data_IF_379443166717
#
_entry.id   IF_379443166717
#
_cell.length_a   1.000
_cell.length_b   1.000
_cell.length_c   1.000
_cell.angle_alpha   90.00
_cell.angle_beta   90.00
_cell.angle_gamma   90.00
#
_symmetry.space_group_name_H-M   'P 1'
#
loop_
_entity.id
_entity.type
_entity.pdbx_description
1 polymer ?
#
# COMPACT_ATOMS: atom_id res chain seq x y z
N UNK A 1 12.51 10.82 11.82
CA UNK A 1 12.51 9.70 12.67
C UNK A 1 11.24 8.53 12.87
N UNK A 2 11.52 7.31 12.84
CA UNK A 2 10.00 6.62 12.39
C UNK A 2 10.17 6.14 13.73
N UNK A 3 10.91 6.12 15.03
CA UNK A 3 10.89 5.77 16.25
C UNK A 3 9.30 6.12 16.89
N UNK A 4 8.66 5.27 17.37
CA UNK A 4 7.67 5.58 18.49
C UNK A 4 6.47 6.40 17.43
N UNK A 5 6.62 6.06 16.34
CA UNK A 5 5.50 6.75 14.99
C UNK A 5 4.68 5.52 15.14
N UNK A 6 2.95 5.85 15.22
CA UNK A 6 1.91 5.19 15.33
C UNK A 6 1.26 5.14 13.46
N UNK A 7 1.97 4.09 12.71
CA UNK A 7 1.97 3.21 11.24
C UNK A 7 0.75 2.91 11.37
N UNK A 8 -0.02 2.34 10.34
CA UNK A 8 -1.24 2.01 9.52
C UNK A 8 -0.61 1.03 8.47
N UNK A 9 -0.49 -0.42 8.43
CA UNK A 9 0.05 -0.99 6.77
C UNK A 9 -1.52 -1.82 6.49
N UNK A 10 -1.79 -1.77 5.65
CA UNK A 10 -3.20 -2.28 4.71
C UNK A 10 -2.35 -3.36 3.86
N UNK A 11 -2.91 -4.71 3.46
CA UNK A 11 -2.11 -5.68 2.69
C UNK A 11 -1.28 -6.37 3.72
N UNK A 12 -1.08 -6.40 4.91
CA UNK A 12 0.70 -6.60 5.29
C UNK A 12 0.51 -8.52 5.76
N UNK A 13 -0.28 -9.50 5.36
CA UNK A 13 -0.02 -10.31 5.15
C UNK A 13 0.80 -11.14 3.94
N UNK A 14 1.09 -10.31 3.22
CA UNK A 14 2.26 -10.90 2.43
C UNK A 14 3.45 -9.40 1.33
N UNK A 15 4.44 -9.86 0.76
CA UNK A 15 5.10 -9.06 -0.21
C UNK A 15 5.57 -7.54 0.51
N UNK A 16 5.43 -6.92 -0.56
CA UNK A 16 5.28 -5.23 -0.02
C UNK A 16 5.10 -5.20 1.61
N UNK A 17 3.61 -5.10 2.06
CA UNK A 17 3.11 -4.83 3.21
C UNK A 17 3.74 -5.75 4.45
N UNK A 18 4.13 -6.51 3.62
CA UNK A 18 4.61 -7.55 4.84
C UNK A 18 6.13 -7.23 5.27
N UNK A 19 6.78 -6.90 4.55
CA UNK A 19 8.23 -6.56 4.24
C UNK A 19 8.52 -5.17 5.11
N UNK A 20 7.44 -3.75 4.48
CA UNK A 20 7.35 -2.77 5.56
C UNK A 20 7.17 -2.86 6.82
N UNK A 21 6.40 -4.10 7.19
CA UNK A 21 5.92 -4.19 8.77
C UNK A 21 7.14 -4.05 9.61
N UNK A 22 7.84 -5.07 8.92
CA UNK A 22 9.11 -5.82 9.53
C UNK A 22 9.81 -4.75 9.73
N UNK A 23 10.39 -4.10 8.36
CA UNK A 23 11.48 -2.94 8.55
C UNK A 23 11.29 -1.94 9.65
N UNK A 24 9.28 -1.76 9.83
CA UNK A 24 9.23 -0.77 10.25
C UNK A 24 9.38 -0.34 11.89
N UNK A 25 8.71 -1.88 12.22
CA UNK A 25 9.11 -2.56 13.65
C UNK A 25 10.47 -2.26 14.31
N UNK A 26 11.40 -3.11 13.36
CA UNK A 26 12.69 -3.18 13.08
C UNK A 26 13.19 -1.40 14.03
N UNK A 27 12.78 -0.40 13.45
CA UNK A 27 12.72 0.73 13.36
C UNK A 27 12.43 1.54 14.83
N UNK A 28 11.47 0.75 15.58
CA UNK A 28 10.60 0.90 17.13
C UNK A 28 9.65 1.56 16.34
N UNK A 29 8.64 1.33 15.30
CA UNK A 29 7.83 1.86 15.29
C UNK A 29 6.60 1.21 15.83
N UNK A 30 5.27 1.82 16.29
CA UNK A 30 4.04 1.39 16.56
C UNK A 30 3.10 0.98 15.28
N UNK A 31 2.82 -0.40 15.58
CA UNK A 31 2.33 -1.09 14.32
C UNK A 31 0.74 -1.16 14.51
N UNK A 32 -0.43 -0.72 13.57
CA UNK A 32 -1.21 -1.81 13.18
C UNK A 32 -1.32 -2.32 11.64
N UNK A 33 -1.75 -3.72 11.53
CA UNK A 33 -1.51 -4.19 10.15
C UNK A 33 -3.18 -4.50 10.28
N UNK A 34 -3.29 -4.48 9.13
CA UNK A 34 -4.71 -5.50 8.48
C UNK A 34 -4.13 -6.13 7.41
N UNK A 35 -5.13 -7.23 7.41
CA UNK A 35 -5.38 -8.17 6.17
C UNK A 35 -6.70 -9.17 6.16
N UNK A 36 -6.55 -9.58 5.19
CA UNK A 36 -8.07 -10.46 5.13
C UNK A 36 -7.39 -12.10 5.58
N UNK A 37 -6.67 -12.74 5.51
CA UNK A 37 -5.13 -13.47 5.53
C UNK A 37 -5.17 -13.31 7.21
N UNK A 38 -6.07 -13.67 8.55
CA UNK A 38 -5.64 -13.33 9.98
C UNK A 38 -4.28 -14.55 10.06
N UNK A 39 -3.93 -15.85 9.75
CA UNK A 39 -2.98 -16.64 9.86
C UNK A 39 -1.93 -15.97 9.41
N UNK A 40 -1.66 -15.41 8.89
CA UNK A 40 -0.59 -14.80 7.96
C UNK A 40 -0.30 -13.32 8.80
N UNK A 41 -1.00 -12.82 9.56
CA UNK A 41 -0.79 -11.65 10.58
C UNK A 41 -0.41 -11.80 11.47
N UNK A 42 -1.09 -13.45 12.01
CA UNK A 42 -0.44 -13.90 13.63
C UNK A 42 1.39 -14.69 13.31
N UNK A 43 1.68 -14.99 12.04
CA UNK A 43 2.65 -15.30 11.67
C UNK A 43 3.69 -14.50 12.17
N UNK A 44 3.12 -12.93 11.47
CA UNK A 44 4.08 -11.66 11.39
C UNK A 44 3.97 -10.97 12.66
N UNK A 45 2.87 -11.28 13.67
CA UNK A 45 2.70 -10.48 14.70
C UNK A 45 4.13 -10.91 15.40
N UNK A 46 3.62 -13.05 15.63
CA UNK A 46 4.78 -13.48 16.64
C UNK A 46 6.34 -12.92 15.84
N UNK A 47 6.74 -12.88 14.50
CA UNK A 47 8.23 -12.36 14.75
C UNK A 47 8.44 -11.40 15.11
N UNK A 48 7.58 -9.86 15.10
CA UNK A 48 7.83 -8.84 15.65
C UNK A 48 7.75 -8.86 16.90
N UNK A 49 6.73 -9.32 17.61
CA UNK A 49 6.64 -9.61 18.87
C UNK A 49 8.07 -10.11 19.56
N UNK A 50 8.83 -11.48 19.07
CA UNK A 50 10.01 -12.24 19.77
C UNK A 50 11.15 -11.13 19.84
N UNK A 51 10.92 -9.86 19.17
CA UNK A 51 12.20 -8.98 19.18
C UNK A 51 11.71 -7.60 19.55
N UNK A 52 10.80 -7.89 20.37
CA UNK A 52 10.48 -6.80 21.59
C UNK A 52 9.73 -5.95 20.79
N UNK A 53 9.27 -5.64 19.38
CA UNK A 53 8.57 -4.67 18.94
C UNK A 53 6.69 -4.34 19.41
N UNK A 54 6.46 -3.06 18.92
CA UNK A 54 4.79 -3.01 19.41
C UNK A 54 3.68 -3.57 18.35
N UNK A 55 3.00 -4.04 17.70
CA UNK A 55 2.18 -4.81 16.82
C UNK A 55 0.99 -4.81 17.09
N UNK A 56 -0.29 -4.27 16.43
CA UNK A 56 -1.58 -4.95 16.37
C UNK A 56 -2.25 -5.82 14.94
N UNK A 57 -2.32 -6.80 15.29
CA UNK A 57 -3.24 -7.18 14.03
C UNK A 57 -4.85 -7.13 13.67
N UNK A 58 -5.20 -7.12 12.53
CA UNK A 58 -6.37 -6.79 12.37
C UNK A 58 -7.16 -7.58 11.40
N UNK A 59 -8.22 -7.90 11.68
CA UNK A 59 -8.55 -8.40 9.75
C UNK A 59 -9.17 -7.87 9.42
N UNK A 60 -8.86 -7.22 8.25
CA UNK A 60 -9.31 -6.46 7.18
C UNK A 60 -9.43 -6.31 6.14
N UNK A 61 -11.04 -6.11 5.82
CA UNK A 61 -11.21 -6.19 4.13
C UNK A 61 -11.51 -4.64 3.49
N UNK A 62 -10.77 -4.34 2.82
CA UNK A 62 -10.67 -3.01 2.75
C UNK A 62 -11.76 -1.89 1.77
N UNK A 63 -12.51 -3.29 1.00
CA UNK A 63 -13.84 -2.91 0.38
C UNK A 63 -14.65 -2.95 1.45
N UNK A 64 -14.68 -2.90 2.78
CA UNK A 64 -15.47 -2.66 3.75
C UNK A 64 -15.15 -1.62 4.75
N UNK A 65 -16.12 -0.35 4.35
CA UNK A 65 -15.58 0.86 5.25
C UNK A 65 -15.43 0.65 6.78
N UNK A 66 -16.55 -0.24 7.18
CA UNK A 66 -16.56 -0.52 8.87
C UNK A 66 -14.91 -1.21 9.04
N UNK A 67 -14.21 -2.01 8.62
CA UNK A 67 -13.56 -2.37 8.81
C UNK A 67 -12.01 -1.45 8.82
N UNK A 68 -11.73 -0.67 7.77
CA UNK A 68 -11.38 0.30 7.67
C UNK A 68 -11.42 1.50 8.89
N UNK A 69 -12.58 1.81 9.19
CA UNK A 69 -12.56 2.75 10.76
C UNK A 69 -12.53 1.78 11.75
N UNK A 70 -12.59 0.79 12.31
CA UNK A 70 -12.19 -0.34 13.18
C UNK A 70 -11.19 -0.47 13.25
N UNK A 71 -9.74 -0.61 12.07
CA UNK A 71 -8.54 -0.46 11.91
C UNK A 71 -7.75 0.97 12.89
N UNK A 72 -8.49 1.94 11.93
CA UNK A 72 -8.07 3.06 12.95
C UNK A 72 -8.34 3.10 14.33
N UNK A 73 -9.50 2.58 14.61
CA UNK A 73 -9.82 3.03 16.12
C UNK A 73 -8.91 2.33 16.92
N UNK A 74 -8.67 0.88 16.45
CA UNK A 74 -7.53 0.41 17.48
C UNK A 74 -6.32 0.49 18.01
N UNK A 75 -5.84 1.73 16.64
CA UNK A 75 -4.38 2.50 16.88
C UNK A 75 -5.00 4.04 17.92
N UNK A 76 -5.72 4.43 17.97
CA UNK A 76 -6.63 5.78 18.50
C UNK A 76 -6.94 5.29 19.59
N UNK A 77 -7.11 3.96 20.23
CA UNK A 77 -7.20 3.65 21.21
C UNK A 77 -6.18 3.39 22.18
N UNK A 78 -5.11 2.58 21.42
CA UNK A 78 -3.85 1.81 22.34
C UNK A 78 -2.93 3.32 22.04
N UNK A 79 -2.89 4.27 21.16
CA UNK A 79 -2.06 5.16 21.19
C UNK A 79 -2.39 6.55 20.82
N UNK A 80 -3.79 7.11 21.20
CA UNK A 80 -4.33 8.29 20.55
C UNK A 80 -4.87 9.04 19.78
N UNK A 81 -3.42 7.96 18.56
CA UNK A 81 -3.04 8.69 17.36
C UNK A 81 -2.73 7.98 16.36
N UNK A 82 -3.25 8.77 14.91
CA UNK A 82 -2.13 7.81 14.18
C UNK A 82 -1.24 8.96 13.05
N UNK A 83 0.44 8.37 12.98
CA UNK A 83 1.34 9.07 12.25
C UNK A 83 1.29 9.13 10.51
N UNK A 84 1.27 7.75 10.10
CA UNK A 84 1.44 7.33 9.34
C UNK A 84 0.40 6.33 8.49
N UNK A 85 -0.29 6.70 7.30
CA UNK A 85 -1.26 5.23 6.76
C UNK A 85 -0.75 4.96 5.70
N UNK A 86 0.08 3.55 5.47
CA UNK A 86 0.55 2.97 3.90
C UNK A 86 -0.84 2.04 3.34
N UNK A 87 -1.24 2.79 2.50
CA UNK A 87 -2.25 2.27 1.61
C UNK A 87 -1.37 1.30 0.72
N UNK A 88 -1.37 0.01 1.39
CA UNK A 88 -0.83 -0.96 0.19
C UNK A 88 -1.57 -1.78 -0.01
N UNK A 89 -2.73 -2.28 -0.07
CA UNK A 89 -3.61 -3.68 -0.36
C UNK A 89 -4.03 -3.37 -1.64
N UNK A 90 -3.98 -4.21 -2.17
CA UNK A 90 -4.01 -4.05 -4.08
C UNK A 90 -4.17 -5.66 -4.56
N UNK A 91 -4.52 -5.69 -5.42
CA UNK A 91 -4.85 -6.70 -6.42
C UNK A 91 -4.44 -6.10 -8.00
N UNK A 92 -4.44 -7.63 -8.98
CA UNK A 92 -3.67 -7.36 -10.24
C UNK A 92 -4.36 -8.40 -11.25
N UNK A 93 -5.56 -8.82 -11.31
CA UNK A 93 -6.18 -9.76 -12.26
C UNK A 93 -6.15 -9.22 -13.71
N UNK A 94 -5.02 -9.32 -14.03
CA UNK A 94 -4.74 -8.93 -15.23
C UNK A 94 -5.75 -9.57 -16.43
N UNK A 95 -5.97 -8.83 -17.70
CA UNK A 95 -6.67 -10.14 -18.67
C UNK A 95 -7.19 -9.20 -19.91
N UNK A 96 -7.14 -9.69 -21.44
CA UNK A 96 -7.59 -9.16 -22.20
C UNK A 96 -9.05 -9.01 -22.16
N UNK A 97 -9.32 -6.90 -22.41
CA UNK A 97 -10.13 -6.61 -22.40
C UNK A 97 -11.73 -7.78 -22.90
N UNK A 98 -11.81 -8.05 -24.29
CA UNK A 98 -12.32 -9.06 -25.06
C UNK A 98 -12.63 -10.18 -24.47
N UNK A 99 -12.47 -10.92 -22.87
CA UNK A 99 -12.10 -11.68 -22.26
C UNK A 99 -13.57 -11.70 -21.16
N UNK A 100 -14.16 -10.33 -20.93
CA UNK A 100 -14.87 -9.71 -20.48
C UNK A 100 -14.97 -10.01 -18.78
N UNK A 101 -13.89 -10.29 -18.19
CA UNK A 101 -13.66 -10.21 -16.47
C UNK A 101 -14.36 -9.29 -16.00
N UNK A 102 -15.96 -9.19 -16.13
CA UNK A 102 -16.64 -7.93 -15.22
C UNK A 102 -16.24 -8.10 -13.73
N UNK A 103 -16.42 -9.08 -13.25
CA UNK A 103 -16.31 -9.08 -11.55
C UNK A 103 -15.18 -9.04 -11.10
N UNK A 104 -13.56 -9.29 -12.14
CA UNK A 104 -12.44 -8.92 -11.46
C UNK A 104 -12.09 -7.44 -11.75
N UNK A 105 -13.15 -7.18 -13.15
CA UNK A 105 -12.31 -5.43 -12.78
C UNK A 105 -13.28 -4.59 -12.19
N UNK A 106 -14.45 -4.99 -11.34
CA UNK A 106 -15.19 -4.36 -10.34
C UNK A 106 -14.51 -4.63 -9.13
N UNK A 107 -13.70 -5.92 -8.34
CA UNK A 107 -12.96 -6.28 -7.45
C UNK A 107 -11.37 -5.38 -7.57
N UNK A 108 -11.17 -4.97 -8.70
CA UNK A 108 -9.33 -4.17 -9.12
C UNK A 108 -10.28 -2.19 -8.47
N UNK A 109 -11.53 -2.24 -8.91
CA UNK A 109 -12.06 -1.09 -8.57
C UNK A 109 -12.12 -0.97 -7.24
N UNK A 110 -12.80 -1.91 -6.93
CA UNK A 110 -13.31 -1.96 -4.93
C UNK A 110 -12.05 -1.70 -4.25
N UNK A 111 -11.07 -3.08 -4.74
CA UNK A 111 -9.67 -2.87 -3.52
C UNK A 111 -8.55 -1.86 -4.02
N UNK A 112 -8.87 -1.48 -4.80
CA UNK A 112 -7.32 -0.54 -5.58
C UNK A 112 -7.74 1.08 -4.89
N UNK A 113 -9.04 1.32 -5.39
CA UNK A 113 -9.45 2.58 -5.29
C UNK A 113 -10.37 2.48 -4.10
N UNK A 114 -11.37 2.31 -4.36
CA UNK A 114 -12.52 2.07 -3.18
C UNK A 114 -11.84 2.04 -1.52
N UNK A 115 -10.63 1.18 -1.29
CA UNK A 115 -9.82 0.54 -0.50
C UNK A 115 -8.95 1.67 -0.05
N UNK A 116 -8.58 2.42 -0.71
CA UNK A 116 -7.37 3.31 -0.63
C UNK A 116 -8.85 4.55 -0.17
N UNK A 117 -9.69 4.82 -0.52
CA UNK A 117 -10.54 6.11 -0.60
C UNK A 117 -10.70 6.05 0.90
N UNK A 118 -11.21 4.72 1.86
CA UNK A 118 -12.09 4.19 2.98
C UNK A 118 -10.98 4.54 3.93
N UNK A 119 -9.88 3.76 3.71
CA UNK A 119 -8.98 4.41 4.87
C UNK A 119 -7.89 5.29 4.89
N UNK A 120 -8.12 6.13 4.00
CA UNK A 120 -7.51 7.76 3.97
C UNK A 120 -8.88 8.35 4.25
N UNK A 121 -10.06 7.73 4.37
CA UNK A 121 -11.39 8.77 4.96
C UNK A 121 -11.21 8.65 6.65
N UNK A 122 -11.16 7.42 6.86
CA UNK A 122 -10.83 6.69 8.46
C UNK A 122 -9.90 7.36 9.16
N UNK A 123 -8.34 7.49 8.57
CA UNK A 123 -7.75 7.87 9.18
C UNK A 123 -7.68 10.19 9.40
N UNK A 124 -8.21 10.46 8.36
CA UNK A 124 -7.81 11.79 8.26
C UNK A 124 -8.36 12.76 9.50
N UNK A 125 -9.54 12.31 9.77
CA UNK A 125 -10.29 13.24 11.53
C UNK A 125 -9.14 12.99 12.46
N UNK A 126 -8.13 11.92 12.44
CA UNK A 126 -7.02 12.01 13.56
C UNK A 126 -6.02 12.48 13.00
N UNK A 127 -5.44 12.46 11.88
CA UNK A 127 -4.39 13.74 11.24
C UNK A 127 -4.55 15.01 11.15
N UNK A 128 -5.69 15.56 11.18
CA UNK A 128 -6.36 16.69 11.29
C UNK A 128 -5.79 17.56 12.28
N UNK A 129 -6.96 16.49 13.50
CA UNK A 129 -7.03 16.69 14.85
C UNK A 129 -5.38 17.51 15.17
N UNK A 130 -4.56 16.41 14.83
CA UNK A 130 -2.98 16.15 15.20
C UNK A 130 -2.12 17.38 14.73
N UNK A 131 -2.64 17.92 13.37
CA UNK A 131 -1.99 18.97 13.11
C UNK A 131 -1.08 18.76 11.97
N UNK A 132 -0.61 17.24 12.11
CA UNK A 132 -0.24 16.26 11.15
C UNK A 132 -0.36 15.25 10.88
N UNK A 133 0.27 14.52 9.65
CA UNK A 133 0.16 13.19 9.42
C UNK A 133 1.19 12.86 7.76
N UNK A 134 1.06 11.72 7.71
CA UNK A 134 1.31 11.00 6.42
C UNK A 134 0.86 10.03 5.67
N UNK A 135 0.45 10.16 4.90
CA UNK A 135 -0.31 8.83 3.85
C UNK A 135 0.68 8.67 2.54
N UNK A 136 0.71 7.37 2.56
CA UNK A 136 1.47 7.01 1.47
C UNK A 136 0.72 5.83 1.17
N UNK A 137 0.67 5.90 -0.53
CA UNK A 137 -0.20 5.28 -1.48
C UNK A 137 0.47 4.42 -2.09
N UNK A 138 0.49 2.64 -2.46
CA UNK A 138 0.92 2.47 -3.41
C UNK A 138 0.36 2.47 -4.76
N UNK A 139 1.45 3.35 -5.49
CA UNK A 139 0.35 3.11 -7.30
C UNK A 139 1.11 2.23 -7.77
N UNK A 140 1.79 2.22 -8.59
CA UNK A 140 2.59 1.36 -9.88
C UNK A 140 3.23 1.85 -10.78
N UNK A 141 4.24 1.71 -11.39
CA UNK A 141 4.10 2.22 -12.78
C UNK A 141 2.94 2.63 -13.77
N UNK A 142 2.23 1.31 -13.79
CA UNK A 142 0.74 1.16 -14.23
C UNK A 142 0.17 2.29 -13.99
N UNK A 143 0.36 3.24 -12.92
CA UNK A 143 -0.31 5.13 -12.98
C UNK A 143 0.27 5.75 -13.55
N UNK A 144 1.27 5.66 -14.30
CA UNK A 144 1.88 6.30 -15.22
C UNK A 144 2.02 6.14 -16.88
N UNK A 145 1.69 4.78 -17.24
CA UNK A 145 1.80 3.54 -18.05
C UNK A 145 0.88 3.19 -18.77
N UNK A 146 0.20 2.76 -19.33
CA UNK A 146 -0.60 1.39 -20.09
C UNK A 146 0.02 0.48 -20.54
N UNK A 147 -0.62 -1.02 -20.62
CA UNK A 147 -0.28 -2.05 -21.49
C UNK A 147 -1.44 -2.78 -21.89
N UNK A 148 -1.35 -3.60 -22.74
CA UNK A 148 -1.98 -4.90 -23.37
C UNK A 148 -2.49 -5.61 -21.93
N UNK A 149 -4.11 -5.90 -21.70
CA UNK A 149 -4.35 -6.72 -20.72
C UNK A 149 -4.26 -6.51 -19.21
N UNK A 150 -3.87 -5.01 -19.07
CA UNK A 150 -3.61 -4.26 -17.92
C UNK A 150 -4.73 -2.86 -17.67
N UNK A 151 -5.77 -3.11 -18.69
CA UNK A 151 -6.67 -1.90 -18.78
C UNK A 151 -6.85 -1.20 -17.38
N UNK A 152 -7.53 -2.41 -17.18
CA UNK A 152 -8.57 -1.71 -15.45
C UNK A 152 -7.58 -1.57 -15.02
N UNK A 153 -6.55 -2.29 -14.62
CA UNK A 153 -5.75 -2.34 -13.49
C UNK A 153 -4.76 -1.07 -13.51
N UNK A 154 -4.36 -0.66 -14.74
CA UNK A 154 -3.83 0.86 -14.94
C UNK A 154 -4.66 1.46 -15.08
N UNK A 155 -5.61 1.61 -15.21
CA UNK A 155 -6.78 3.26 -14.90
C UNK A 155 -6.77 2.94 -13.12
N UNK A 156 -7.10 1.90 -12.72
CA UNK A 156 -7.10 1.82 -10.89
C UNK A 156 -5.53 2.64 -10.49
N UNK A 157 -4.54 2.53 -10.98
CA UNK A 157 -3.41 3.27 -10.88
C UNK A 157 -2.81 4.12 -10.73
N UNK A 158 -3.88 4.90 -12.19
CA UNK A 158 -4.32 5.89 -12.63
C UNK A 158 -4.91 6.95 -11.74
N UNK A 159 -6.03 6.22 -10.99
CA UNK A 159 -7.15 6.84 -10.30
C UNK A 159 -6.11 7.50 -8.70
N UNK A 160 -5.30 5.89 -8.76
CA UNK A 160 -4.57 6.46 -6.97
C UNK A 160 -3.36 7.55 -6.95
N UNK A 161 -3.06 7.65 -8.17
CA UNK A 161 -1.63 8.92 -8.52
C UNK A 161 -2.35 9.74 -8.78
N UNK A 162 -3.42 10.10 -9.00
CA UNK A 162 -4.42 11.58 -9.26
C UNK A 162 -4.77 11.35 -8.13
N UNK A 163 -5.74 10.79 -7.52
CA UNK A 163 -5.89 11.11 -5.54
C UNK A 163 -4.60 11.44 -4.71
N UNK A 164 -4.07 10.93 -5.18
CA UNK A 164 -2.84 11.35 -4.12
C UNK A 164 -1.88 12.76 -4.67
N UNK A 165 -1.76 12.93 -5.70
CA UNK A 165 -1.70 14.21 -6.46
C UNK A 165 -2.85 15.68 -5.30
N UNK A 166 -4.22 14.80 -6.04
CA UNK A 166 -5.12 15.94 -5.06
C UNK A 166 -5.12 15.90 -3.57
N UNK A 167 -5.19 14.86 -2.79
CA UNK A 167 -4.89 15.04 -1.62
C UNK A 167 -3.96 15.79 -1.04
N UNK A 168 -2.42 15.89 -2.10
CA UNK A 168 -1.55 16.82 -1.67
C UNK A 168 -1.64 18.09 -2.04
N UNK A 169 -2.13 18.30 -2.72
CA UNK A 169 -2.93 19.84 -2.77
C UNK A 169 -3.54 20.59 -1.96
N UNK A 170 -4.72 19.83 -1.25
CA UNK A 170 -5.32 19.87 -0.62
C UNK A 170 -4.71 20.03 0.98
N UNK A 171 -4.21 19.04 1.25
CA UNK A 171 -3.72 18.77 2.88
C UNK A 171 -1.91 19.44 2.92
N UNK A 172 -1.31 19.01 1.86
CA UNK A 172 0.15 19.25 2.26
C UNK A 172 0.40 21.20 3.03
N UNK A 173 0.21 21.69 2.33
CA UNK A 173 0.28 23.23 2.04
C UNK A 173 -0.22 23.79 3.32
N UNK A 174 -1.33 23.10 3.77
CA UNK A 174 -2.22 23.88 4.66
C UNK A 174 -2.54 22.63 5.91
N UNK A 175 -2.16 22.15 6.12
CA UNK A 175 -2.49 20.77 7.29
C UNK A 175 -1.53 20.09 8.05
N UNK A 176 -0.16 20.16 6.73
CA UNK A 176 1.02 19.79 7.22
C UNK A 176 0.89 18.29 7.22
N UNK A 177 0.00 17.43 6.50
CA UNK A 177 -0.07 15.89 6.46
C UNK A 177 0.09 15.67 4.65
N UNK A 178 1.37 14.72 5.00
CA UNK A 178 2.01 14.87 3.83
C UNK A 178 1.49 13.34 3.31
N UNK A 179 2.01 13.43 1.72
CA UNK A 179 1.19 12.48 0.93
C UNK A 179 2.33 12.33 0.19
N UNK A 180 2.23 11.12 0.01
CA UNK A 180 3.66 10.00 -0.99
C UNK A 180 2.57 8.93 -1.99
N UNK A 181 2.73 9.01 -3.07
CA UNK A 181 2.70 7.72 -4.34
C UNK A 181 4.13 7.17 -4.43
N UNK A 182 4.40 6.04 -3.83
CA UNK A 182 5.16 4.98 -4.54
C UNK A 182 4.48 4.09 -5.33
N UNK A 183 5.07 4.32 -6.31
CA UNK A 183 5.36 3.92 -7.77
C UNK A 183 6.27 2.01 -8.70
N UNK A 184 5.64 1.22 -7.74
CA UNK A 184 6.57 0.46 -8.15
C UNK A 184 7.08 -0.22 -9.61
N UNK A 185 7.75 -0.92 -10.30
CA UNK A 185 7.45 -1.86 -11.37
C UNK A 185 7.35 -3.30 -10.88
N UNK A 186 7.93 -4.17 -11.74
CA UNK A 186 7.48 -5.04 -11.34
C UNK A 186 8.18 -5.91 -10.36
N UNK A 187 7.52 -6.01 -9.22
CA UNK A 187 8.27 -6.83 -7.91
C UNK A 187 7.77 -8.23 -7.51
N UNK A 188 8.81 -8.90 -7.31
CA UNK A 188 8.45 -10.39 -7.09
C UNK A 188 7.73 -10.67 -5.51
N UNK A 189 6.48 -10.49 -5.93
CA UNK A 189 5.40 -11.01 -4.79
C UNK A 189 4.24 -11.72 -5.24
N UNK A 190 3.41 -12.06 -4.66
CA UNK A 190 2.13 -12.44 -4.96
C UNK A 190 1.43 -12.20 -5.68
N UNK A 191 1.50 -10.89 -5.76
CA UNK A 191 0.08 -9.84 -6.73
C UNK A 191 -0.15 -10.67 -7.97
N UNK A 192 0.89 -12.00 -8.99
CA UNK A 192 0.65 -12.35 -10.17
C UNK A 192 -0.10 -13.45 -9.76
N UNK A 193 -0.55 -14.30 -8.44
CA UNK A 193 -1.38 -14.82 -8.49
C UNK A 193 -2.65 -15.00 -8.30
N UNK A 194 -3.21 -13.72 -8.64
CA UNK A 194 -4.36 -13.00 -8.95
C UNK A 194 -4.61 -13.12 -10.84
N UNK A 195 -3.91 -13.18 -11.22
CA UNK A 195 -3.95 -13.38 -12.75
C UNK A 195 -4.17 -14.74 -12.93
N UNK A 196 -5.84 -14.63 -13.18
CA UNK A 196 -6.88 -15.73 -14.10
C UNK A 196 -6.55 -15.99 -15.23
N UNK A 197 -6.46 -15.29 -16.10
CA UNK A 197 -6.30 -15.23 -17.99
C UNK A 197 -5.16 -16.52 -18.07
N UNK A 198 -5.52 -17.56 -18.66
CA UNK A 198 -4.81 -18.35 -19.17
C UNK A 198 -4.09 -17.75 -20.56
N UNK A 199 -4.69 -17.03 -21.14
CA UNK A 199 -3.84 -16.34 -22.74
C UNK A 199 -2.55 -15.66 -21.96
N UNK A 200 -2.13 -15.55 -20.60
CA UNK A 200 -1.23 -14.54 -20.16
C UNK A 200 -0.09 -15.47 -19.79
N UNK A 201 -0.55 -16.55 -19.79
CA UNK A 201 0.81 -17.71 -19.73
C UNK A 201 2.56 -17.20 -19.83
N UNK A 202 2.42 -17.02 -21.12
CA UNK A 202 3.91 -16.33 -21.56
C UNK A 202 4.20 -15.02 -20.61
N UNK A 203 3.09 -14.11 -20.75
CA UNK A 203 3.55 -12.71 -20.12
C UNK A 203 3.77 -12.98 -18.66
N UNK A 204 3.34 -14.12 -18.05
CA UNK A 204 3.90 -14.86 -16.47
C UNK A 204 5.39 -15.26 -16.73
N UNK A 205 5.71 -15.79 -17.34
CA UNK A 205 7.14 -16.43 -17.68
C UNK A 205 8.06 -15.56 -17.92
N UNK A 206 7.83 -14.68 -18.81
CA UNK A 206 8.37 -13.50 -18.94
C UNK A 206 8.85 -12.37 -17.45
N UNK A 207 8.13 -12.14 -17.00
CA UNK A 207 7.95 -11.60 -15.56
C UNK A 207 8.95 -12.48 -14.72
N UNK A 208 8.32 -13.76 -14.85
CA UNK A 208 9.57 -14.50 -13.94
C UNK A 208 10.73 -15.07 -14.43
N UNK A 209 11.53 -14.56 -15.57
CA UNK A 209 12.51 -14.84 -15.73
C UNK A 209 13.25 -13.73 -15.88
N UNK A 210 12.40 -12.10 -15.39
CA UNK A 210 13.00 -10.94 -14.88
C UNK A 210 13.16 -10.56 -13.41
N UNK A 211 14.78 -9.80 -13.65
CA UNK A 211 15.37 -10.07 -12.04
C UNK A 211 14.43 -8.86 -11.46
N UNK A 212 13.34 -9.14 -10.73
CA UNK A 212 12.46 -8.07 -9.92
C UNK A 212 12.86 -7.70 -9.32
N UNK A 213 12.35 -6.09 -8.83
CA UNK A 213 12.59 -5.65 -7.49
C UNK A 213 12.13 -6.82 -6.38
N UNK A 214 13.05 -6.60 -5.27
CA UNK A 214 12.02 -7.55 -3.67
C UNK A 214 11.36 -6.49 -3.17
N UNK A 215 10.18 -7.11 -2.29
CA UNK A 215 9.40 -6.65 -0.98
C UNK A 215 10.32 -5.61 -0.49
N UNK A 216 11.48 -6.00 -0.61
CA UNK A 216 12.38 -4.64 0.57
C UNK A 216 12.60 -3.78 -0.19
N UNK A 217 13.02 -3.85 -1.33
CA UNK A 217 13.51 -2.44 -2.55
C UNK A 217 12.19 -1.47 -2.04
N UNK A 218 10.96 -1.56 -2.05
CA UNK A 218 10.32 -0.78 -2.23
C UNK A 218 9.99 -0.28 -0.48
N UNK A 219 10.17 -1.39 0.09
CA UNK A 219 9.34 -0.80 1.80
C UNK A 219 10.87 -0.06 2.41
N UNK A 220 11.99 0.16 1.62
CA UNK A 220 13.09 1.22 1.66
C UNK A 220 12.86 2.14 1.31
N UNK A 221 12.27 2.05 -0.21
CA UNK A 221 11.64 3.32 -0.63
C UNK A 221 10.59 4.45 0.30
N UNK A 222 9.49 3.58 0.91
CA UNK A 222 8.38 4.28 1.89
C UNK A 222 8.93 4.40 3.53
N UNK A 223 10.62 3.51 3.37
CA UNK A 223 11.20 4.46 5.20
C UNK A 223 11.91 5.47 4.52
N UNK A 224 12.76 5.96 3.50
CA UNK A 224 13.27 6.91 2.91
C UNK A 224 12.09 8.00 3.24
N UNK A 225 10.33 7.94 2.14
CA UNK A 225 9.73 8.55 2.55
C UNK A 225 9.01 9.30 3.70
N UNK A 226 9.06 8.26 4.83
CA UNK A 226 8.93 8.52 5.86
C UNK A 226 9.78 9.51 6.90
N UNK A 227 10.91 8.89 6.89
CA UNK A 227 12.13 9.30 7.46
C UNK A 227 12.54 10.90 6.76
N UNK A 228 12.37 11.47 5.87
CA UNK A 228 12.11 12.80 5.35
C UNK A 228 11.92 13.72 6.68
N UNK A 229 12.35 14.70 6.84
CA UNK A 229 12.09 15.86 7.62
C UNK A 229 10.70 16.43 7.75
N UNK A 230 10.08 16.80 8.54
CA UNK A 230 8.75 17.47 8.38
C UNK A 230 8.36 18.47 7.20
N UNK A 231 9.43 19.08 6.83
CA UNK A 231 8.60 20.17 6.24
C UNK A 231 9.14 19.72 4.82
N UNK A 232 9.62 18.42 4.39
CA UNK A 232 9.67 17.63 2.89
C UNK A 232 8.94 17.16 2.69
N UNK A 233 8.12 16.79 1.52
CA UNK A 233 7.32 16.09 1.09
C UNK A 233 7.83 15.73 -0.33
N UNK A 234 7.86 14.33 0.28
CA UNK A 234 8.73 13.19 -1.19
C UNK A 234 6.87 12.93 -1.64
N UNK A 235 6.77 13.33 -3.12
CA UNK A 235 5.61 13.65 -3.18
C UNK A 235 5.26 11.85 -4.33
N UNK A 236 6.25 11.74 -4.61
CA UNK A 236 6.67 10.46 -5.52
C UNK A 236 7.89 9.90 -5.75
N UNK A 237 7.77 8.66 -5.51
CA UNK A 237 9.01 7.68 -6.10
C UNK A 237 8.42 6.67 -6.57
N UNK A 238 9.72 6.56 -7.91
CA UNK A 238 9.23 5.68 -9.09
C UNK A 238 10.82 4.69 -8.79
N UNK A 239 10.30 3.62 -8.76
CA UNK A 239 11.37 2.34 -8.78
C UNK A 239 10.77 1.34 -9.73
N UNK A 240 11.80 1.35 -10.50
CA UNK A 240 11.62 0.14 -11.51
C UNK A 240 13.06 -1.25 -11.26
N UNK A 241 12.95 -1.91 -11.50
CA UNK A 241 14.08 -3.00 -11.81
C UNK A 241 15.03 -2.45 -12.99
N UNK A 242 16.55 -2.41 -12.43
CA UNK A 242 17.32 -2.19 -14.33
C UNK A 242 16.98 -2.54 -15.29
N UNK A 243 16.68 -3.92 -15.21
CA UNK A 243 16.34 -4.43 -16.59
C UNK A 243 14.80 -3.94 -17.32
N UNK A 244 13.88 -3.68 -16.72
CA UNK A 244 12.75 -2.64 -16.57
C UNK A 244 12.57 -1.75 -17.70
N UNK A 245 12.35 -1.75 -19.21
CA UNK A 245 11.91 -0.50 -20.22
C UNK A 245 10.79 -0.01 -20.01
N UNK A 246 9.94 -0.07 -19.33
CA UNK A 246 8.64 0.87 -19.20
C UNK A 246 7.93 0.85 -17.57
#
# INVERSE_FOLDING_TARGET
>A
MIKDKVIIVTGASSGIGNSTAKILAAKGAKLVVGARRTDRLEELQNEITENGDEIIISKLDVTQKVDCDSLVNEAIKKWGRVDVLINNAGLMPLSFVKNLKIDEWERMIDVNIKGVLYCTAAVLPSMLENGSGHIINISSVAGRIVFPAGSVYCATKHAVTAFSEGLRQELSPRKNIRITSIEPGVVETELNKSITDESLTKFLENTKNMDGLKAEDISNAIVFAIDAPNHVNVNEILVRPTAQDR
#
